data_IF_187425342973
#
_entry.id   IF_187425342973
#
_cell.length_a   1.000
_cell.length_b   1.000
_cell.length_c   1.000
_cell.angle_alpha   90.00
_cell.angle_beta   90.00
_cell.angle_gamma   90.00
#
_symmetry.space_group_name_H-M   'P 1'
#
loop_
_entity.id
_entity.type
_entity.pdbx_description
1 polymer ?
#
# COMPACT_ATOMS: atom_id res chain seq x y z
N UNK A 1 3.86 12.55 -6.24
CA UNK A 1 2.92 13.37 -7.20
C UNK A 1 3.62 15.24 -6.99
N UNK A 2 3.88 15.32 -5.38
CA UNK A 2 4.66 16.48 -5.78
C UNK A 2 5.79 17.54 -6.21
N UNK A 3 6.38 16.24 -6.76
CA UNK A 3 8.31 16.22 -7.25
C UNK A 3 8.15 16.89 -8.78
N UNK A 4 6.98 17.18 -9.46
CA UNK A 4 7.13 17.50 -10.54
C UNK A 4 7.93 16.58 -11.71
N UNK A 5 7.68 15.37 -11.82
CA UNK A 5 8.67 14.19 -12.17
C UNK A 5 7.90 13.89 -13.64
N UNK A 6 8.31 13.64 -14.33
CA UNK A 6 7.82 12.58 -16.13
C UNK A 6 8.20 11.27 -15.45
N UNK A 7 7.44 10.96 -16.25
CA UNK A 7 6.76 9.08 -16.06
C UNK A 7 8.56 7.72 -15.99
N UNK A 8 9.13 9.21 -17.20
CA UNK A 8 10.54 8.83 -17.69
C UNK A 8 11.79 8.76 -16.49
N UNK A 9 11.00 9.55 -15.94
CA UNK A 9 12.13 10.09 -15.07
C UNK A 9 12.99 9.19 -14.76
N UNK A 10 14.63 8.81 -14.48
CA UNK A 10 15.52 8.02 -14.06
C UNK A 10 15.19 7.08 -12.54
N UNK A 11 14.55 8.43 -11.58
CA UNK A 11 13.95 8.15 -10.26
C UNK A 11 13.10 7.69 -10.16
N UNK A 12 11.82 8.20 -10.90
CA UNK A 12 10.53 7.37 -11.42
C UNK A 12 10.66 5.80 -11.79
N UNK A 13 11.46 5.77 -12.76
CA UNK A 13 11.55 4.34 -13.04
C UNK A 13 11.92 3.07 -12.16
N UNK A 14 13.12 3.87 -11.55
CA UNK A 14 14.50 2.92 -10.34
C UNK A 14 13.28 2.79 -9.33
N UNK A 15 12.55 3.64 -8.78
CA UNK A 15 10.96 3.20 -7.76
C UNK A 15 9.91 1.93 -8.32
N UNK A 16 9.56 2.71 -9.23
CA UNK A 16 8.81 1.09 -10.03
C UNK A 16 9.61 -0.08 -10.27
N UNK A 17 10.54 -0.19 -10.63
CA UNK A 17 11.13 -1.61 -10.64
C UNK A 17 11.51 -2.00 -9.00
N UNK A 18 11.80 -1.02 -8.03
CA UNK A 18 11.97 -1.85 -6.81
C UNK A 18 10.48 -1.86 -6.35
N UNK A 19 9.46 -1.46 -6.75
CA UNK A 19 8.08 -1.61 -6.46
C UNK A 19 7.75 -3.17 -7.34
N UNK A 20 8.25 -3.24 -8.31
CA UNK A 20 8.15 -4.55 -9.27
C UNK A 20 8.52 -5.79 -8.40
N UNK A 21 9.83 -5.49 -7.88
CA UNK A 21 11.00 -6.91 -7.50
C UNK A 21 10.24 -6.87 -5.99
N UNK A 22 9.89 -6.06 -5.15
CA UNK A 22 9.26 -5.87 -4.03
C UNK A 22 7.76 -5.92 -3.91
N UNK A 23 7.17 -6.27 -4.78
CA UNK A 23 5.80 -6.36 -4.62
C UNK A 23 5.35 -7.07 -3.71
N UNK A 24 4.46 -7.47 -2.81
CA UNK A 24 3.69 -7.35 -1.33
C UNK A 24 2.21 -6.59 -0.97
N UNK A 25 1.68 -7.30 -0.30
CA UNK A 25 0.78 -6.53 0.70
C UNK A 25 0.95 -7.37 2.40
N UNK A 26 1.43 -8.67 2.10
CA UNK A 26 1.63 -9.25 3.41
C UNK A 26 3.02 -8.74 4.39
N UNK A 27 3.37 -7.91 3.81
CA UNK A 27 4.77 -7.30 4.34
C UNK A 27 5.09 -6.00 4.19
N UNK A 28 5.36 -4.50 5.26
CA UNK A 28 5.87 -3.57 4.98
C UNK A 28 7.47 -4.33 4.29
N UNK A 29 8.05 -3.78 2.90
CA UNK A 29 8.92 -4.65 2.56
C UNK A 29 10.42 -4.34 2.99
N UNK A 30 11.29 -5.17 3.63
CA UNK A 30 12.41 -5.27 4.41
C UNK A 30 12.16 -4.68 6.13
N UNK A 31 11.18 -4.52 6.31
CA UNK A 31 11.38 -4.02 7.99
C UNK A 31 9.78 -5.47 8.42
N UNK A 32 9.27 -5.63 7.73
CA UNK A 32 8.18 -7.05 8.37
C UNK A 32 6.72 -6.38 8.52
N UNK A 33 6.31 -6.59 9.63
CA UNK A 33 5.26 -6.33 10.26
C UNK A 33 5.01 -4.69 10.95
N UNK A 34 5.89 -3.84 10.75
CA UNK A 34 6.47 -2.50 11.32
C UNK A 34 6.32 -1.63 10.34
N UNK A 35 5.21 -0.92 11.06
CA UNK A 35 4.38 0.60 9.92
C UNK A 35 3.82 -0.38 8.72
N UNK A 36 2.93 -0.74 8.67
CA UNK A 36 1.94 -1.69 7.66
C UNK A 36 1.07 -1.20 7.48
N UNK A 37 0.47 -0.39 8.13
CA UNK A 37 -0.87 0.24 7.61
C UNK A 37 -0.52 1.64 7.32
N UNK A 38 0.71 2.19 7.30
CA UNK A 38 1.64 3.55 6.84
C UNK A 38 1.62 3.35 5.52
N UNK A 39 2.58 1.97 5.20
CA UNK A 39 3.32 1.28 4.26
C UNK A 39 1.75 1.25 3.10
N UNK A 40 0.75 0.73 3.83
CA UNK A 40 -0.75 0.51 2.67
C UNK A 40 -0.85 1.83 1.87
N UNK A 41 -0.82 3.24 2.92
CA UNK A 41 -1.13 4.80 2.80
C UNK A 41 0.15 5.03 1.44
N UNK A 42 1.44 4.52 1.58
CA UNK A 42 2.14 4.96 0.85
C UNK A 42 2.16 4.07 -0.63
N UNK A 43 2.05 2.86 -0.17
CA UNK A 43 1.84 1.71 -1.65
C UNK A 43 0.22 2.08 -2.58
N UNK A 44 -0.68 2.39 -2.06
CA UNK A 44 -1.79 2.85 -2.84
C UNK A 44 -1.34 3.97 -3.81
N UNK A 45 -1.25 5.52 -2.57
CA UNK A 45 -0.87 6.47 -3.43
C UNK A 45 0.26 6.51 -4.64
N UNK A 46 1.38 5.76 -4.40
CA UNK A 46 2.05 5.83 -5.33
C UNK A 46 1.65 4.98 -6.91
N UNK A 47 0.74 3.87 -6.76
CA UNK A 47 0.42 2.89 -7.45
C UNK A 47 -1.02 3.93 -8.15
N UNK A 48 -1.71 4.40 -7.44
CA UNK A 48 -3.01 5.27 -8.01
C UNK A 48 -2.11 6.63 -8.81
N UNK A 49 -1.44 6.79 -8.05
CA UNK A 49 -0.50 8.10 -9.16
C UNK A 49 -0.03 8.00 -10.52
N UNK A 50 0.41 6.27 -10.99
CA UNK A 50 0.99 5.34 -11.52
C UNK A 50 0.07 5.36 -12.70
N UNK A 51 -1.14 5.56 -12.04
CA UNK A 51 -2.38 5.54 -13.05
C UNK A 51 -2.93 3.94 -13.52
N UNK A 52 -2.48 2.83 -12.96
CA UNK A 52 -2.88 1.24 -13.77
C UNK A 52 -3.57 0.59 -12.59
N UNK A 53 -4.63 -0.09 -12.20
CA UNK A 53 -5.11 -0.68 -11.47
C UNK A 53 -4.04 -2.01 -11.32
N UNK A 54 -3.27 -2.36 -12.37
CA UNK A 54 -2.44 -3.46 -12.54
C UNK A 54 -1.08 -3.22 -12.37
N UNK A 55 0.06 -3.93 -11.67
CA UNK A 55 1.11 -3.99 -12.15
C UNK A 55 2.14 -5.08 -12.85
N UNK A 56 3.30 -5.41 -13.20
CA UNK A 56 4.06 -6.60 -13.48
C UNK A 56 5.11 -6.44 -12.80
N UNK A 57 4.74 -7.75 -11.99
CA UNK A 57 5.57 -8.15 -10.89
C UNK A 57 7.02 -9.06 -11.44
N UNK A 58 7.49 -9.60 -10.36
CA UNK A 58 8.69 -10.92 -10.64
C UNK A 58 7.70 -12.31 -10.33
N UNK A 59 6.41 -12.19 -10.27
CA UNK A 59 5.86 -13.24 -9.91
C UNK A 59 4.47 -13.47 -11.03
N UNK A 60 4.45 -12.03 -12.09
CA UNK A 60 3.37 -12.18 -13.23
C UNK A 60 2.41 -10.69 -12.96
N UNK A 61 1.69 -10.68 -13.40
CA UNK A 61 0.48 -9.46 -13.77
C UNK A 61 -0.06 -9.75 -12.66
N UNK A 62 -0.23 -8.61 -11.70
CA UNK A 62 -1.10 -8.26 -10.16
C UNK A 62 -2.16 -7.26 -10.27
N UNK A 63 -3.38 -7.34 -9.64
CA UNK A 63 -4.19 -6.23 -9.40
C UNK A 63 -3.78 -5.77 -8.16
N UNK A 64 -3.54 -4.64 -8.35
CA UNK A 64 -3.20 -4.23 -6.34
C UNK A 64 -4.14 -3.26 -5.89
N UNK A 65 -4.93 -2.99 -6.70
CA UNK A 65 -5.92 -2.65 -6.14
C UNK A 65 -6.87 -3.71 -5.42
N UNK A 66 -7.26 -4.75 -6.03
CA UNK A 66 -7.98 -5.80 -5.48
C UNK A 66 -7.57 -6.35 -4.55
N UNK A 67 -5.77 -6.58 -4.93
CA UNK A 67 -4.38 -6.97 -3.54
C UNK A 67 -4.78 -6.53 -2.48
N UNK A 68 -4.56 -5.10 -2.15
CA UNK A 68 -5.22 -4.30 -0.92
C UNK A 68 -6.46 -4.40 -0.07
N UNK A 69 -7.34 -4.06 -1.19
CA UNK A 69 -8.65 -4.34 -0.95
C UNK A 69 -9.11 -5.66 0.02
N UNK A 70 -8.94 -6.68 -0.72
CA UNK A 70 -8.57 -8.09 0.12
C UNK A 70 -7.77 -7.97 1.59
N UNK A 71 -6.76 -7.69 1.44
CA UNK A 71 -5.87 -7.95 2.54
C UNK A 71 -6.49 -7.06 4.03
N UNK A 72 -7.34 -5.79 3.07
CA UNK A 72 -7.77 -4.61 4.50
C UNK A 72 -8.62 -5.53 5.03
N UNK A 73 -9.68 -5.87 4.39
CA UNK A 73 -10.84 -7.02 4.36
C UNK A 73 -10.70 -7.99 5.40
N UNK A 74 -9.17 -8.51 4.94
CA UNK A 74 -8.79 -9.86 6.43
C UNK A 74 -8.64 -8.79 7.45
N UNK A 75 -8.35 -8.01 7.75
CA UNK A 75 -7.98 -6.98 8.71
C UNK A 75 -9.03 -6.36 9.65
N UNK A 76 -10.22 -6.31 9.00
CA UNK A 76 -11.38 -5.81 9.57
C UNK A 76 -12.15 -6.02 10.56
N UNK A 77 -12.26 -5.29 11.12
CA UNK A 77 -13.56 -6.03 12.73
C UNK A 77 -14.59 -5.79 11.91
N UNK A 78 -15.64 -6.23 13.06
CA UNK A 78 -16.70 -6.73 12.75
C UNK A 78 -17.68 -5.06 12.82
N UNK A 79 -16.67 -3.89 14.06
CA UNK A 79 -17.18 -2.73 14.35
C UNK A 79 -16.45 -1.67 13.34
N UNK A 80 -15.93 -2.50 11.67
CA UNK A 80 -15.39 -1.54 10.93
C UNK A 80 -14.29 -1.44 11.01
N UNK A 81 -13.76 -1.17 12.61
CA UNK A 81 -12.41 -0.74 12.35
C UNK A 81 -11.58 -1.44 12.29
N UNK A 82 -9.52 -1.53 12.49
CA UNK A 82 -8.83 -2.76 11.94
C UNK A 82 -8.13 -3.02 12.83
N UNK A 83 -7.74 -4.33 12.98
CA UNK A 83 -6.22 -4.50 13.68
C UNK A 83 -5.24 -4.59 13.72
N UNK A 84 -4.58 -4.61 14.80
CA UNK A 84 -3.24 -4.03 14.65
C UNK A 84 -2.73 -5.23 14.39
N UNK A 85 -1.46 -5.67 13.95
CA UNK A 85 -0.64 -6.14 13.19
C UNK A 85 0.64 -5.88 13.70
N UNK A 86 0.98 -4.45 14.49
CA UNK A 86 2.30 -4.03 15.31
C UNK A 86 2.20 -2.97 15.54
N UNK A 87 2.78 -2.88 17.05
CA UNK A 87 2.38 -1.70 17.67
C UNK A 87 3.61 -0.67 16.86
N UNK A 88 4.43 -0.85 16.84
CA UNK A 88 5.56 0.21 16.47
C UNK A 88 4.93 1.31 15.44
N UNK A 89 5.39 2.07 15.57
CA UNK A 89 5.20 4.02 14.62
C UNK A 89 3.85 4.08 15.11
N UNK A 90 3.53 3.99 16.17
CA UNK A 90 2.07 4.00 16.77
C UNK A 90 1.00 3.25 15.98
N UNK A 91 1.05 2.39 15.29
CA UNK A 91 0.55 1.26 14.65
C UNK A 91 -0.67 0.55 15.36
N UNK A 92 -0.49 0.97 17.26
CA UNK A 92 -1.16 0.30 18.37
C UNK A 92 -2.63 0.98 18.51
N UNK A 93 -2.48 2.13 17.94
CA UNK A 93 -3.84 2.99 17.84
C UNK A 93 -4.53 2.81 17.04
N UNK A 94 -5.99 2.42 17.54
CA UNK A 94 -6.95 1.84 16.40
C UNK A 94 -7.82 2.84 15.44
N UNK A 95 -7.48 3.93 16.05
CA UNK A 95 -8.29 5.30 15.53
C UNK A 95 -7.15 5.77 14.17
N UNK A 96 -6.28 5.74 14.59
CA UNK A 96 -4.51 5.77 13.21
C UNK A 96 -4.58 5.04 12.02
N UNK A 97 -5.28 3.53 12.68
CA UNK A 97 -4.86 2.83 11.65
C UNK A 97 -5.54 2.49 11.14
N UNK A 98 -7.10 2.37 11.26
CA UNK A 98 -8.40 3.02 10.38
C UNK A 98 -8.23 4.04 10.21
N UNK A 99 -7.85 4.85 10.11
CA UNK A 99 -7.71 6.48 9.33
C UNK A 99 -6.86 5.99 8.22
N UNK A 100 -5.55 5.22 8.61
CA UNK A 100 -4.69 5.11 7.07
C UNK A 100 -5.26 4.28 6.34
N UNK A 101 -6.68 2.90 6.92
CA UNK A 101 -6.76 1.84 6.30
C UNK A 101 -7.86 2.85 5.42
N UNK A 102 -8.64 3.42 5.41
CA UNK A 102 -10.31 4.22 4.69
C UNK A 102 -8.94 5.19 3.96
N UNK A 103 -7.72 5.65 3.82
CA UNK A 103 -6.70 6.20 3.21
C UNK A 103 -6.24 5.86 2.27
N UNK A 104 -5.94 4.58 2.36
CA UNK A 104 -5.57 3.53 1.63
C UNK A 104 -6.37 3.11 0.57
N UNK A 105 -7.81 2.45 0.69
CA UNK A 105 -8.98 2.35 0.29
C UNK A 105 -8.79 3.23 -0.74
N UNK A 106 -9.40 4.50 -0.39
CA UNK A 106 -9.68 5.68 -1.35
C UNK A 106 -8.94 5.85 -2.01
N UNK A 107 -7.84 5.29 -2.28
CA UNK A 107 -6.94 5.38 -3.52
C UNK A 107 -6.94 4.00 -4.00
N UNK A 108 -7.78 2.89 -3.76
CA UNK A 108 -7.91 1.72 -4.60
C UNK A 108 -9.24 1.58 -5.17
N UNK A 109 -9.93 2.30 -4.65
CA UNK A 109 -11.37 2.67 -5.38
C UNK A 109 -11.37 3.28 -6.69
N UNK A 110 -10.70 4.05 -6.71
CA UNK A 110 -11.08 5.53 -7.55
C UNK A 110 -10.27 4.76 -9.31
#
# INVERSE_FOLDING_TARGET
IYANLDRDDPRVTAALDWIRNNYTVDENPGVGDQGRYYYYVTFARALDAWGTSTIRTGSGERDWANDLIDKLAELQQDDGSFRSVNSRWMEGNPVLITAYALIALQHAID
#
